data_IF_280926966369
#
_entry.id   IF_280926966369
#
_cell.length_a   1.000
_cell.length_b   1.000
_cell.length_c   1.000
_cell.angle_alpha   90.00
_cell.angle_beta   90.00
_cell.angle_gamma   90.00
#
_symmetry.space_group_name_H-M   'P 1'
#
loop_
_entity.id
_entity.type
_entity.pdbx_description
1 polymer ?
#
# COMPACT_ATOMS: atom_id res chain seq x y z
N UNK A 1 4.82 -10.89 -7.32
CA UNK A 1 4.07 -9.19 -7.19
C UNK A 1 2.89 -9.42 -8.02
N UNK A 2 1.88 -9.06 -7.34
CA UNK A 2 0.72 -8.83 -8.16
C UNK A 2 0.13 -7.42 -8.41
N UNK A 3 -0.32 -6.79 -9.62
CA UNK A 3 -0.99 -5.31 -9.48
C UNK A 3 -2.41 -5.26 -9.56
N UNK A 4 -2.71 -4.25 -8.52
CA UNK A 4 -3.72 -4.21 -7.75
C UNK A 4 -4.33 -2.67 -8.90
N UNK A 5 -5.59 -3.31 -9.70
CA UNK A 5 -6.29 -2.06 -10.28
C UNK A 5 -7.24 -1.10 -9.26
N UNK A 6 -6.84 0.19 -9.66
CA UNK A 6 -7.24 1.14 -8.85
C UNK A 6 -8.94 1.36 -9.09
N UNK A 7 -9.83 1.22 -7.74
CA UNK A 7 -10.91 1.48 -7.92
C UNK A 7 -11.47 3.02 -7.78
N UNK A 8 -12.21 3.65 -8.38
CA UNK A 8 -12.50 4.95 -8.58
C UNK A 8 -13.89 4.65 -7.41
N UNK A 9 -13.86 5.86 -6.50
CA UNK A 9 -15.12 5.96 -5.19
C UNK A 9 -15.55 7.16 -6.21
N UNK A 10 -17.01 7.00 -6.47
CA UNK A 10 -17.86 7.74 -7.10
C UNK A 10 -18.75 8.34 -6.15
N UNK A 11 -19.78 9.01 -6.70
CA UNK A 11 -20.96 9.89 -5.94
C UNK A 11 -21.84 9.07 -5.55
N UNK A 12 -21.96 7.96 -6.52
CA UNK A 12 -23.01 7.01 -6.39
C UNK A 12 -21.86 5.59 -4.88
N UNK A 13 -21.61 5.47 -4.64
CA UNK A 13 -21.17 5.00 -4.11
C UNK A 13 -20.05 3.58 -4.72
N UNK A 14 -19.27 2.75 -4.08
CA UNK A 14 -18.43 2.10 -4.60
C UNK A 14 -18.98 0.73 -3.94
N UNK A 15 -18.98 -0.44 -4.38
CA UNK A 15 -18.90 -1.69 -3.80
C UNK A 15 -17.23 -2.37 -4.04
N UNK A 16 -16.51 -2.62 -2.67
CA UNK A 16 -14.96 -2.26 -2.66
C UNK A 16 -15.05 -4.04 -3.13
N UNK A 17 -13.76 -4.42 -4.26
CA UNK A 17 -13.65 -5.30 -4.76
C UNK A 17 -12.38 -5.49 -4.01
N UNK A 18 -12.00 -6.42 -2.76
CA UNK A 18 -10.65 -7.17 -2.02
C UNK A 18 -10.36 -8.47 -2.55
N UNK A 19 -8.82 -8.47 -2.92
CA UNK A 19 -8.18 -9.47 -3.33
C UNK A 19 -7.32 -10.23 -1.65
N UNK A 20 -6.95 -10.94 -1.85
CA UNK A 20 -5.45 -12.00 -0.86
C UNK A 20 -4.48 -11.54 -1.45
N UNK A 21 -3.66 -10.42 -0.46
CA UNK A 21 -2.60 -10.23 -0.31
C UNK A 21 -1.62 -10.77 -1.03
N UNK A 22 -0.72 -10.96 -2.00
CA UNK A 22 0.45 -11.40 -2.64
C UNK A 22 1.02 -12.02 -1.93
N UNK A 23 2.15 -13.03 -1.71
CA UNK A 23 3.25 -13.80 -0.78
C UNK A 23 4.30 -12.80 -1.78
N UNK A 24 4.34 -12.22 -2.82
CA UNK A 24 5.47 -11.49 -3.57
C UNK A 24 5.07 -9.79 -3.22
N UNK A 25 4.37 -9.81 -2.67
CA UNK A 25 3.96 -8.20 -2.44
C UNK A 25 2.99 -8.01 -3.12
N UNK A 26 2.24 -6.93 -2.94
CA UNK A 26 1.32 -6.13 -4.21
C UNK A 26 1.80 -4.64 -4.87
N UNK A 27 1.64 -4.17 -6.18
CA UNK A 27 2.05 -2.92 -6.43
C UNK A 27 0.37 -2.42 -6.85
N UNK A 28 0.23 -1.21 -6.99
CA UNK A 28 -0.42 -0.01 -7.64
C UNK A 28 0.43 1.43 -8.20
N UNK A 29 -0.88 1.78 -9.27
CA UNK A 29 -0.45 3.07 -9.75
C UNK A 29 -0.74 4.05 -8.81
N UNK A 30 0.17 4.87 -8.95
CA UNK A 30 0.41 5.90 -7.88
C UNK A 30 0.94 7.22 -8.63
N UNK A 31 -0.33 8.15 -8.53
CA UNK A 31 -0.44 9.34 -8.38
C UNK A 31 0.05 10.49 -7.87
N UNK A 32 -0.14 10.17 -6.40
CA UNK A 32 -0.34 10.87 -5.07
C UNK A 32 -1.91 10.97 -4.65
N UNK A 33 -2.90 10.23 -4.96
CA UNK A 33 -4.14 10.25 -5.38
C UNK A 33 -5.13 9.03 -4.09
N UNK A 34 -3.89 8.04 -4.49
CA UNK A 34 -4.54 6.67 -4.58
C UNK A 34 -3.97 6.36 -2.85
N UNK A 35 -4.78 5.39 -2.46
CA UNK A 35 -4.94 5.00 -1.42
C UNK A 35 -4.29 3.52 -1.05
N UNK A 36 -3.80 2.49 -0.62
CA UNK A 36 -3.80 1.04 -0.51
C UNK A 36 -4.89 1.10 0.86
N UNK A 37 -5.53 0.00 0.72
CA UNK A 37 -6.93 -0.02 1.91
C UNK A 37 -5.74 -1.92 2.02
N UNK A 38 -5.84 -1.79 3.41
CA UNK A 38 -5.57 -3.31 4.10
C UNK A 38 -5.91 -3.83 5.36
N UNK A 39 -6.78 -5.05 5.00
CA UNK A 39 -8.18 -5.68 6.29
C UNK A 39 -7.06 -6.73 6.79
N UNK A 40 -7.11 -6.64 7.72
CA UNK A 40 -6.75 -7.71 8.55
C UNK A 40 -7.77 -8.64 9.13
N UNK A 41 -7.71 -10.13 9.16
CA UNK A 41 -9.17 -11.23 9.51
C UNK A 41 -8.17 -11.82 10.55
N UNK A 42 -7.11 -12.03 10.73
CA UNK A 42 -6.77 -12.38 12.24
C UNK A 42 -7.01 -12.07 13.22
N UNK A 43 -7.27 -13.15 14.14
CA UNK A 43 -7.88 -12.49 15.12
C UNK A 43 -7.47 -12.13 16.19
N UNK A 44 -5.89 -12.26 16.59
CA UNK A 44 -5.37 -12.02 17.61
C UNK A 44 -4.06 -11.04 17.27
N UNK A 45 -3.10 -11.53 15.90
CA UNK A 45 -2.39 -10.88 15.39
C UNK A 45 -2.24 -9.95 14.68
N UNK A 46 -1.57 -8.92 14.60
CA UNK A 46 -1.36 -7.82 14.01
C UNK A 46 -0.44 -8.38 12.88
N UNK A 47 -0.63 -7.52 11.60
CA UNK A 47 0.12 -7.75 10.42
C UNK A 47 0.94 -6.02 10.29
N UNK A 48 2.27 -6.24 9.47
CA UNK A 48 2.98 -5.35 8.95
C UNK A 48 3.08 -4.80 7.72
N UNK A 49 2.25 -3.88 7.10
CA UNK A 49 2.03 -3.62 5.51
C UNK A 49 3.65 -2.57 5.95
N UNK A 50 5.14 -2.70 4.50
CA UNK A 50 5.66 -2.12 4.30
C UNK A 50 5.91 -1.75 3.03
N UNK A 51 5.93 -0.49 2.97
CA UNK A 51 5.75 0.33 1.38
C UNK A 51 7.07 1.28 1.31
N UNK A 52 8.09 0.47 0.22
CA UNK A 52 9.16 0.38 -0.23
C UNK A 52 9.54 1.89 -0.59
N UNK A 53 10.13 2.81 -0.08
CA UNK A 53 10.59 4.18 -0.54
C UNK A 53 11.58 3.75 -1.85
N UNK A 54 11.48 4.95 -2.76
CA UNK A 54 11.92 4.50 -4.17
C UNK A 54 12.62 5.73 -4.40
N UNK A 55 13.04 6.99 -3.02
CA UNK A 55 14.04 7.56 -3.69
C UNK A 55 15.26 7.50 -3.84
N UNK A 56 16.18 7.73 -4.72
CA UNK A 56 17.50 7.42 -5.36
C UNK A 56 18.77 7.94 -4.53
N UNK A 57 19.98 6.92 -3.88
CA UNK A 57 20.43 7.20 -2.66
C UNK A 57 20.85 8.72 -2.83
N UNK A 58 20.96 9.46 -4.28
CA UNK A 58 21.81 10.99 -4.23
C UNK A 58 20.50 12.15 -3.39
N UNK A 59 19.11 11.27 -3.89
CA UNK A 59 17.86 12.78 -3.22
C UNK A 59 18.14 12.69 -2.04
N UNK A 60 18.43 11.83 -1.28
CA UNK A 60 18.62 11.67 0.40
C UNK A 60 19.62 12.84 1.23
N UNK A 61 19.49 13.63 1.78
CA UNK A 61 20.40 14.57 2.35
C UNK A 61 21.33 13.96 3.21
N UNK A 62 22.44 14.42 3.23
CA UNK A 62 24.07 13.88 3.92
C UNK A 62 22.77 13.93 5.35
N UNK A 63 23.35 12.65 6.65
CA UNK A 63 22.53 12.27 7.54
C UNK A 63 21.37 12.19 7.57
N UNK A 64 20.77 12.00 6.31
CA UNK A 64 19.37 11.23 6.63
C UNK A 64 19.16 10.10 6.08
N UNK A 65 18.52 9.14 6.42
CA UNK A 65 18.56 7.64 5.66
C UNK A 65 17.02 7.65 5.13
N UNK A 66 17.14 6.75 3.90
CA UNK A 66 16.39 6.17 3.20
C UNK A 66 14.90 4.91 4.05
N UNK A 67 14.00 5.76 4.27
CA UNK A 67 13.18 5.31 4.96
C UNK A 67 11.78 4.67 4.77
N UNK A 68 11.50 3.31 5.01
CA UNK A 68 9.91 2.68 4.06
C UNK A 68 9.13 3.04 4.77
N UNK A 69 8.05 3.18 4.55
CA UNK A 69 6.86 3.15 5.55
C UNK A 69 6.51 2.04 5.61
N UNK A 70 6.54 1.77 7.51
CA UNK A 70 5.71 0.81 7.68
C UNK A 70 4.45 1.08 8.65
N UNK A 71 3.74 0.07 8.25
CA UNK A 71 2.43 0.30 9.00
C UNK A 71 1.52 -0.98 9.40
N UNK A 72 1.33 -0.60 10.92
CA UNK A 72 0.69 -2.31 11.64
C UNK A 72 -0.66 -2.19 11.22
N UNK A 73 -1.43 -2.95 10.95
CA UNK A 73 -2.28 -3.51 10.89
C UNK A 73 -2.90 -4.21 12.02
N UNK A 74 -3.44 -3.87 13.06
CA UNK A 74 -3.99 -4.58 14.27
C UNK A 74 -5.06 -5.74 13.52
N UNK A 75 -5.17 -6.83 14.54
CA UNK A 75 -5.91 -7.42 14.57
C UNK A 75 -7.31 -7.06 13.76
N UNK A 76 -8.02 -7.91 12.97
CA UNK A 76 -9.59 -7.39 12.78
C UNK A 76 -9.52 -5.77 12.50
N UNK A 77 -8.86 -5.23 12.18
CA UNK A 77 -8.93 -4.06 11.98
C UNK A 77 -8.48 -3.18 10.19
N UNK A 78 -8.57 -2.63 9.99
CA UNK A 78 -8.34 -2.32 8.74
C UNK A 78 -7.01 -0.82 8.91
N UNK A 79 -6.27 -0.58 7.47
CA UNK A 79 -5.89 1.06 7.45
C UNK A 79 -5.70 0.96 5.60
N UNK A 80 -5.91 2.49 5.89
CA UNK A 80 -6.04 2.97 4.15
C UNK A 80 -4.58 4.10 4.24
N UNK A 81 -3.29 3.80 3.59
CA UNK A 81 -2.56 3.68 3.46
C UNK A 81 -2.42 4.42 2.20
N UNK A 82 -1.74 5.89 2.79
CA UNK A 82 -2.02 6.88 1.39
C UNK A 82 -2.43 8.13 1.85
N UNK A 83 -2.68 9.77 1.00
CA UNK A 83 -1.99 9.18 -0.45
C UNK A 83 -0.61 9.23 0.17
N UNK A 84 0.57 8.67 -1.18
CA UNK A 84 1.91 8.57 -1.36
C UNK A 84 2.63 9.37 -2.25
N UNK A 85 3.47 10.03 -1.80
CA UNK A 85 4.13 11.20 -2.54
C UNK A 85 5.19 10.42 -4.28
N UNK A 86 4.55 10.49 -4.83
CA UNK A 86 4.93 9.97 -6.35
C UNK A 86 6.54 9.85 -6.45
N UNK A 87 7.18 11.15 -6.40
CA UNK A 87 8.76 10.88 -6.03
C UNK A 87 9.06 10.53 -5.14
N UNK A 88 8.88 10.27 -3.95
CA UNK A 88 9.44 9.08 -2.59
C UNK A 88 8.78 7.79 -2.92
N UNK A 89 7.83 7.44 -3.50
CA UNK A 89 7.81 6.03 -3.51
C UNK A 89 7.04 4.88 -5.01
N UNK A 90 7.33 6.18 -5.56
CA UNK A 90 6.95 5.32 -7.39
C UNK A 90 8.23 4.70 -8.01
N UNK A 91 8.01 3.32 -7.84
CA UNK A 91 9.52 2.40 -9.13
C UNK A 91 9.20 3.42 -10.59
N UNK A 92 10.04 2.68 -11.10
CA UNK A 92 10.84 2.96 -12.55
C UNK A 92 8.92 2.88 -13.54
N UNK A 93 7.75 2.18 -12.84
CA UNK A 93 7.00 1.85 -13.54
C UNK A 93 5.84 3.11 -13.34
N UNK A 94 5.85 3.47 -11.68
CA UNK A 94 4.92 4.60 -11.64
C UNK A 94 4.63 4.05 -10.30
N UNK A 95 4.62 3.27 -9.56
CA UNK A 95 4.00 2.18 -8.95
C UNK A 95 4.09 2.53 -7.35
N UNK A 96 3.89 2.51 -6.61
CA UNK A 96 3.89 2.06 -5.33
C UNK A 96 3.86 0.61 -4.96
N UNK A 97 4.97 0.15 -4.15
CA UNK A 97 4.92 -1.12 -4.00
C UNK A 97 5.18 -1.59 -2.45
N UNK A 98 4.18 -2.69 -1.94
CA UNK A 98 3.69 -2.92 -1.07
C UNK A 98 4.26 -4.41 -0.80
N UNK A 99 4.57 -4.39 0.50
CA UNK A 99 5.01 -5.86 1.12
C UNK A 99 4.76 -6.46 2.53
N UNK A 100 4.78 -7.53 2.90
CA UNK A 100 3.80 -7.99 4.02
C UNK A 100 4.78 -8.86 4.93
N UNK A 101 4.80 -8.80 6.50
CA UNK A 101 5.57 -9.43 7.40
C UNK A 101 5.03 -10.55 6.80
N UNK A 102 3.45 -11.13 6.69
CA UNK A 102 2.99 -12.01 6.60
C UNK A 102 1.33 -11.81 5.55
N UNK A 103 1.23 -12.36 4.60
CA UNK A 103 -0.02 -11.51 3.93
C UNK A 103 -0.94 -12.67 3.70
N UNK A 104 -1.01 -13.74 4.92
CA UNK A 104 -2.06 -14.75 5.99
C UNK A 104 -3.08 -13.64 5.76
N UNK A 105 -4.55 -13.87 5.79
CA UNK A 105 -5.54 -13.08 6.93
C UNK A 105 -5.56 -11.44 6.46
N UNK A 106 -4.64 -11.25 5.32
CA UNK A 106 -4.62 -10.35 4.71
C UNK A 106 -5.39 -9.64 3.10
N UNK A 107 -6.51 -9.19 3.25
CA UNK A 107 -7.05 -8.62 1.76
C UNK A 107 -6.57 -7.32 1.24
N UNK A 108 -6.30 -7.06 0.59
CA UNK A 108 -5.80 -5.56 -0.07
C UNK A 108 -6.66 -4.94 -1.22
N UNK A 109 -6.45 -3.76 -1.51
CA UNK A 109 -7.18 -3.20 -2.59
C UNK A 109 -6.69 -1.72 -2.68
N UNK A 110 -6.35 -1.29 -3.72
CA UNK A 110 -6.04 0.54 -4.04
C UNK A 110 -7.27 0.94 -4.67
N UNK A 111 -7.58 2.33 -3.98
CA UNK A 111 -8.72 2.70 -4.31
C UNK A 111 -8.50 4.32 -4.16
N UNK A 112 -9.33 5.20 -5.15
CA UNK A 112 -9.02 6.61 -5.42
C UNK A 112 -10.52 7.23 -5.23
N UNK A 113 -10.53 8.86 -4.85
CA UNK A 113 -11.93 9.42 -5.52
C UNK A 113 -11.94 9.73 -6.41
N UNK A 114 -13.06 9.58 -7.54
CA UNK A 114 -12.85 9.90 -8.66
C UNK A 114 -13.17 11.94 -8.81
#
# INVERSE_FOLDING_TARGET
MAVLAVQAIARTGLVPAFQAAAAGGDAFPNTGREFLVVKNTHATVARTVTVASQLPAGAIPQGAAKTNLAVQIPALEERWIGPLDPASFNDSNGRAVATYDTEADLTVGAFRLA
#
